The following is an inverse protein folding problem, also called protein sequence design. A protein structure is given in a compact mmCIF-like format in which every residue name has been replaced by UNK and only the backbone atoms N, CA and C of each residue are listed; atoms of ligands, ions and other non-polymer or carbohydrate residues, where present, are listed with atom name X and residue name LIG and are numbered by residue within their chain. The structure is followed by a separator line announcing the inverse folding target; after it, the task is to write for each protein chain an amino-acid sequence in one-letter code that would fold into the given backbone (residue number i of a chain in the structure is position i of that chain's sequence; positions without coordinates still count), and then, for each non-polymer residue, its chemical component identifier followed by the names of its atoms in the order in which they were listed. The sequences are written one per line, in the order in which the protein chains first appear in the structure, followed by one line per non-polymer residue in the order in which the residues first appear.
data_IF_082885452310
#
_entry.id   IF_082885452310
#
_cell.length_a   1.000
_cell.length_b   1.000
_cell.length_c   1.000
_cell.angle_alpha   90.00
_cell.angle_beta   90.00
_cell.angle_gamma   90.00
#
_symmetry.space_group_name_H-M   'P 1'
#
loop_
_entity.id
_entity.type
_entity.pdbx_description
1 polymer ?
#
# COMPACT_ATOMS: atom_id res chain seq x y z
N UNK A 1 13.10 -11.49 19.55
CA UNK A 1 13.32 -12.84 19.28
C UNK A 1 14.45 -12.67 18.04
N UNK A 2 15.56 -13.14 18.59
CA UNK A 2 16.45 -13.16 17.44
C UNK A 2 16.19 -13.92 16.31
N UNK A 3 16.07 -12.91 14.56
CA UNK A 3 15.88 -13.53 13.39
C UNK A 3 16.75 -14.65 12.90
N UNK A 4 16.46 -16.08 12.48
CA UNK A 4 17.38 -16.99 12.14
C UNK A 4 17.52 -16.78 10.49
N UNK A 5 18.84 -17.11 10.11
CA UNK A 5 18.77 -16.87 8.28
C UNK A 5 18.25 -18.00 7.91
N UNK A 6 17.73 -19.30 8.02
CA UNK A 6 16.45 -20.36 8.04
C UNK A 6 15.36 -19.58 8.04
N UNK A 7 15.16 -18.64 8.70
CA UNK A 7 13.49 -17.98 8.68
C UNK A 7 13.42 -16.95 7.42
N UNK A 8 14.31 -16.04 7.55
CA UNK A 8 14.47 -15.29 6.14
C UNK A 8 14.57 -16.45 4.94
N UNK A 9 15.16 -17.24 4.61
CA UNK A 9 15.04 -17.93 3.44
C UNK A 9 13.64 -18.39 2.90
N UNK A 10 13.37 -19.15 4.49
CA UNK A 10 11.85 -19.79 3.86
C UNK A 10 10.89 -18.73 3.55
N UNK A 11 10.82 -17.38 4.54
CA UNK A 11 10.12 -16.51 4.07
C UNK A 11 9.99 -15.94 2.09
N UNK A 12 11.47 -15.81 2.46
CA UNK A 12 11.62 -15.25 0.58
C UNK A 12 11.37 -16.49 -0.22
N UNK A 13 11.43 -17.77 0.04
CA UNK A 13 11.02 -18.97 -0.92
C UNK A 13 9.50 -18.96 -0.86
N UNK A 14 8.49 -18.44 -0.03
CA UNK A 14 6.92 -18.36 0.12
C UNK A 14 6.44 -17.17 -0.55
N UNK A 15 7.17 -15.88 -0.58
CA UNK A 15 7.31 -14.92 -1.71
C UNK A 15 7.16 -15.09 -2.77
N UNK A 16 8.90 -16.07 -3.13
CA UNK A 16 8.56 -16.06 -4.45
C UNK A 16 7.53 -16.74 -5.43
N UNK A 17 7.32 -18.22 -4.62
CA UNK A 17 5.91 -19.16 -4.50
C UNK A 17 4.27 -18.07 -4.81
N UNK A 18 4.15 -17.22 -3.79
CA UNK A 18 3.35 -16.52 -4.19
C UNK A 18 3.48 -15.19 -5.68
N UNK A 19 4.59 -15.09 -5.81
CA UNK A 19 4.51 -14.21 -6.76
C UNK A 19 4.51 -14.75 -8.12
N UNK A 20 4.87 -16.20 -8.30
CA UNK A 20 4.89 -16.74 -9.20
C UNK A 20 3.36 -17.31 -9.34
N UNK A 21 2.46 -17.60 -8.83
CA UNK A 21 0.88 -18.13 -7.91
C UNK A 21 0.66 -16.63 -8.85
N UNK A 22 0.77 -15.67 -8.70
CA UNK A 22 -0.02 -14.71 -9.11
C UNK A 22 0.16 -14.33 -10.80
N UNK A 23 1.38 -14.38 -11.34
CA UNK A 23 1.93 -14.88 -12.42
C UNK A 23 1.20 -15.71 -12.97
N UNK A 24 0.98 -16.61 -12.77
CA UNK A 24 -0.03 -17.94 -13.24
C UNK A 24 -1.48 -17.58 -13.86
N UNK A 25 -2.07 -16.24 -12.83
CA UNK A 25 -2.97 -15.88 -13.13
C UNK A 25 -3.18 -14.18 -13.85
N UNK A 26 -1.68 -14.05 -14.49
CA UNK A 26 -1.93 -12.78 -15.09
C UNK A 26 -1.42 -11.48 -14.17
N UNK A 27 -1.51 -11.91 -13.35
CA UNK A 27 -0.62 -10.28 -12.76
C UNK A 27 0.24 -10.56 -11.97
N UNK A 28 1.07 -9.80 -12.76
CA UNK A 28 2.33 -9.07 -12.47
C UNK A 28 2.61 -8.11 -11.43
N UNK A 29 3.05 -8.55 -10.07
CA UNK A 29 3.34 -7.82 -8.97
C UNK A 29 4.10 -7.04 -9.29
N UNK A 30 5.39 -6.91 -9.73
CA UNK A 30 6.43 -6.23 -9.76
C UNK A 30 5.93 -5.02 -10.63
N UNK A 31 5.29 -5.20 -12.05
CA UNK A 31 4.82 -4.65 -12.87
C UNK A 31 3.81 -3.36 -12.09
N UNK A 32 2.74 -4.19 -12.05
CA UNK A 32 1.70 -3.29 -11.17
C UNK A 32 2.58 -2.31 -9.80
N UNK A 33 2.87 -2.57 -9.06
CA UNK A 33 3.74 -1.93 -7.91
C UNK A 33 4.86 -0.55 -8.85
N UNK A 34 5.53 -0.96 -9.45
CA UNK A 34 6.31 -0.02 -10.56
C UNK A 34 5.05 0.59 -11.17
N UNK A 35 4.20 0.44 -11.89
CA UNK A 35 3.21 1.38 -12.19
C UNK A 35 2.59 2.06 -11.45
N UNK A 36 2.32 1.98 -9.98
CA UNK A 36 2.11 2.96 -8.75
C UNK A 36 3.23 3.73 -8.57
N UNK A 37 4.48 3.56 -8.51
CA UNK A 37 5.27 4.36 -8.51
C UNK A 37 5.50 5.55 -9.59
N UNK A 38 5.84 4.77 -10.59
CA UNK A 38 6.07 5.84 -11.79
C UNK A 38 4.78 6.74 -11.94
N UNK A 39 3.36 6.15 -11.73
CA UNK A 39 2.19 7.22 -11.90
C UNK A 39 2.27 8.08 -10.58
N UNK A 40 3.01 8.15 -9.76
CA UNK A 40 2.75 9.00 -8.02
C UNK A 40 4.51 10.07 -8.44
N UNK A 41 5.37 9.66 -9.38
CA UNK A 41 6.09 10.91 -9.38
C UNK A 41 5.64 12.21 -10.16
N UNK A 42 6.39 13.49 -9.69
CA UNK A 42 7.51 13.34 -8.68
C UNK A 42 6.81 13.12 -7.53
N UNK A 43 7.89 12.63 -6.54
CA UNK A 43 7.71 13.13 -4.53
C UNK A 43 8.54 12.56 -3.88
N UNK A 44 8.77 12.95 -2.77
CA UNK A 44 10.06 13.19 -2.01
C UNK A 44 9.52 13.90 -0.17
N UNK A 45 10.20 13.91 0.73
CA UNK A 45 10.17 14.37 1.59
C UNK A 45 9.77 12.99 2.28
N UNK A 46 8.99 13.38 3.64
CA UNK A 46 8.71 12.35 4.64
C UNK A 46 7.39 11.38 4.00
N UNK A 47 7.38 10.26 3.21
CA UNK A 47 6.86 9.43 2.75
C UNK A 47 5.76 8.38 4.09
N UNK A 48 5.07 8.24 3.69
CA UNK A 48 3.78 6.84 4.62
C UNK A 48 3.74 5.71 3.63
N UNK A 49 3.63 4.30 4.09
CA UNK A 49 2.65 3.83 3.46
C UNK A 49 1.75 3.16 4.75
N UNK A 50 0.45 3.12 4.09
CA UNK A 50 -0.84 3.12 4.97
C UNK A 50 -0.94 2.00 4.31
N UNK A 51 -1.02 0.62 5.44
CA UNK A 51 -1.30 -1.03 4.93
C UNK A 51 0.09 -1.41 4.54
N UNK A 52 0.90 -1.93 5.43
CA UNK A 52 2.07 -2.67 4.97
C UNK A 52 1.79 -4.44 4.44
N UNK A 53 0.85 -4.39 5.14
CA UNK A 53 0.60 -6.08 4.94
C UNK A 53 1.95 -6.95 4.75
N UNK A 54 1.66 -7.84 3.52
CA UNK A 54 2.75 -8.38 3.16
C UNK A 54 3.99 -8.57 2.82
N UNK A 55 3.96 -6.74 2.52
CA UNK A 55 5.18 -5.87 2.15
C UNK A 55 6.11 -5.63 0.62
N UNK A 56 4.75 -6.07 -0.32
CA UNK A 56 4.64 -6.34 -1.74
C UNK A 56 5.11 -4.69 -2.36
N UNK A 57 4.62 -3.95 -1.83
CA UNK A 57 4.57 -2.18 -1.92
C UNK A 57 5.69 -1.83 -1.32
N UNK A 58 5.75 -2.50 -0.31
CA UNK A 58 6.59 -1.99 0.85
C UNK A 58 8.42 -2.51 0.04
N UNK A 59 8.55 -3.59 -0.53
CA UNK A 59 9.93 -4.25 -0.82
C UNK A 59 9.98 -2.83 -2.24
N UNK A 60 9.09 -3.07 -3.01
CA UNK A 60 8.86 -2.14 -4.25
C UNK A 60 9.29 -0.63 -4.16
N UNK A 61 8.44 -0.12 -2.85
CA UNK A 61 9.32 1.42 -2.71
C UNK A 61 10.59 1.41 -2.41
N UNK A 62 11.37 0.63 -1.05
CA UNK A 62 12.73 0.05 -0.88
C UNK A 62 13.44 0.13 -1.87
N UNK A 63 13.25 -0.72 -2.83
CA UNK A 63 13.98 -1.26 -4.17
C UNK A 63 14.33 0.19 -5.42
N UNK A 64 13.00 0.96 -5.41
CA UNK A 64 13.12 1.99 -5.78
C UNK A 64 14.26 3.29 -4.97
N UNK A 65 14.11 2.64 -4.08
CA UNK A 65 15.25 3.83 -3.35
C UNK A 65 14.93 4.91 -2.52
N UNK A 66 13.81 4.95 -1.88
CA UNK A 66 13.31 5.52 -0.75
C UNK A 66 13.14 5.02 0.57
N UNK A 67 13.17 6.28 1.38
CA UNK A 67 13.26 6.04 2.93
C UNK A 67 11.81 6.38 3.47
N UNK A 68 11.29 5.30 4.16
CA UNK A 68 9.58 5.88 4.32
C UNK A 68 9.45 4.92 5.54
N UNK A 69 8.10 5.75 6.16
CA UNK A 69 7.22 5.04 7.02
C UNK A 69 6.37 4.01 6.76
N UNK A 70 6.27 3.00 7.11
CA UNK A 70 4.77 1.56 6.99
C UNK A 70 4.23 1.52 8.10
N UNK A 71 2.95 1.81 8.08
CA UNK A 71 1.87 1.03 9.08
C UNK A 71 0.83 0.63 9.00
N UNK A 72 1.02 -0.61 9.90
CA UNK A 72 -0.23 -1.71 9.65
C UNK A 72 -0.92 -1.91 11.09
N UNK A 73 -2.35 -2.20 11.04
CA UNK A 73 -2.65 -2.63 12.14
C UNK A 73 -1.96 -4.55 12.51
N UNK A 74 -1.35 -4.96 11.81
CA UNK A 74 -0.63 -6.24 12.06
C UNK A 74 0.41 -6.75 12.43
N UNK A 75 0.90 -7.00 13.28
CA UNK A 75 2.60 -7.15 14.01
C UNK A 75 3.11 -8.29 12.69
N UNK A 76 2.32 -9.02 12.70
CA UNK A 76 2.64 -10.87 11.87
C UNK A 76 2.71 -10.12 10.35
N UNK A 77 1.44 -9.68 9.88
CA UNK A 77 1.99 -9.34 8.53
C UNK A 77 3.02 -8.29 8.19
N UNK A 78 3.28 -7.24 9.01
CA UNK A 78 4.52 -6.34 9.07
C UNK A 78 5.78 -6.80 9.55
N UNK A 79 5.64 -8.44 10.00
CA UNK A 79 6.98 -9.04 9.90
C UNK A 79 7.40 -9.70 8.95
N UNK A 80 6.20 -10.51 7.99
CA UNK A 80 6.51 -10.51 6.82
C UNK A 80 7.29 -9.74 5.82
N UNK A 81 6.95 -8.46 5.82
CA UNK A 81 7.43 -7.19 5.11
C UNK A 81 8.58 -7.84 5.34
N UNK A 82 9.13 -7.18 7.01
CA UNK A 82 10.85 -6.96 7.31
C UNK A 82 11.86 -8.11 7.15
N UNK A 83 11.01 -9.42 6.96
CA UNK A 83 11.96 -10.59 6.86
C UNK A 83 11.94 -10.41 5.10
N UNK A 84 11.18 -9.94 4.50
CA UNK A 84 11.20 -9.84 2.94
C UNK A 84 12.71 -8.59 2.64
N UNK A 85 12.83 -7.25 3.30
CA UNK A 85 13.63 -6.27 3.22
C UNK A 85 14.75 -7.34 4.29
N UNK A 86 14.76 -7.96 5.03
CA UNK A 86 16.20 -8.14 5.19
C UNK A 86 17.04 -9.35 4.16
N UNK A 87 16.50 -9.86 3.58
CA UNK A 87 16.34 -10.53 2.60
C UNK A 87 17.36 -10.49 1.67
N UNK A 88 16.86 -8.85 0.90
CA UNK A 88 17.67 -8.03 0.06
C UNK A 88 18.37 -6.71 1.23
N UNK A 89 18.54 -6.55 2.36
CA UNK A 89 19.48 -5.54 2.40
C UNK A 89 18.82 -4.63 2.67
N UNK A 90 17.74 -4.17 2.47
CA UNK A 90 16.61 -2.87 2.87
C UNK A 90 16.42 -2.32 3.73
N UNK A 91 16.08 -2.91 5.02
CA UNK A 91 15.43 -3.04 5.97
C UNK A 91 15.76 -1.53 6.69
N UNK A 92 16.61 -0.91 6.21
CA UNK A 92 17.50 0.52 6.77
C UNK A 92 16.30 1.29 6.43
N UNK A 93 15.83 1.14 5.67
CA UNK A 93 15.02 2.15 4.54
C UNK A 93 13.48 2.46 4.83
N UNK A 94 13.13 1.28 5.71
CA UNK A 94 11.63 1.44 6.34
C UNK A 94 11.49 1.42 7.90
N UNK A 95 10.65 2.89 8.33
CA UNK A 95 10.33 2.73 9.56
C UNK A 95 9.28 1.83 10.44
N UNK A 96 9.00 0.83 10.53
CA UNK A 96 7.81 0.34 10.45
C UNK A 96 7.10 0.98 12.54
N UNK A 97 6.17 0.76 12.37
CA UNK A 97 4.60 1.07 13.54
C UNK A 97 3.72 0.29 13.40
N UNK A 98 3.26 0.05 14.74
CA UNK A 98 1.60 -0.62 14.27
C UNK A 98 0.60 0.67 14.34
N UNK A 99 -0.13 0.89 13.68
CA UNK A 99 -1.08 2.30 13.83
C UNK A 99 -2.72 1.09 12.75
N UNK A 100 -3.55 2.30 13.50
CA UNK A 100 -5.02 2.16 12.84
C UNK A 100 -5.44 3.05 11.81
N UNK A 101 -4.94 2.68 10.55
CA UNK A 101 -5.17 3.90 9.85
C UNK A 101 -6.52 4.80 9.97
N UNK A 102 -7.48 4.24 10.62
CA UNK A 102 -8.75 5.56 10.93
C UNK A 102 -8.73 5.98 12.31
N UNK A 103 -7.05 5.81 12.89
CA UNK A 103 -6.78 6.50 14.00
C UNK A 103 -5.11 6.68 14.12
N UNK A 104 -4.30 7.52 13.21
CA UNK A 104 -3.00 7.75 12.70
C UNK A 104 -2.14 7.92 14.66
N UNK A 105 -1.53 7.85 14.76
CA UNK A 105 -0.47 8.28 15.77
C UNK A 105 0.48 9.18 15.59
N UNK A 106 0.36 10.08 14.67
CA UNK A 106 1.24 11.42 14.03
C UNK A 106 0.42 12.41 14.34
N UNK A 107 1.79 13.71 13.97
CA UNK A 107 1.06 15.01 14.51
C UNK A 107 0.93 15.15 12.95
N UNK A 108 -0.33 16.79 12.64
CA UNK A 108 -0.74 17.05 11.72
C UNK A 108 0.57 17.22 10.86
N UNK A 109 0.47 16.98 9.17
CA UNK A 109 0.80 17.73 8.19
C UNK A 109 2.20 17.18 8.40
N UNK A 110 3.03 15.95 8.96
CA UNK A 110 3.96 15.90 8.91
C UNK A 110 4.85 14.59 7.46
N UNK A 111 3.15 13.82 6.87
CA UNK A 111 3.79 13.57 5.51
C UNK A 111 3.65 14.52 4.54
N UNK A 112 4.80 14.19 3.64
CA UNK A 112 4.26 14.96 2.15
C UNK A 112 3.70 13.72 1.05
N UNK A 113 3.97 12.52 1.12
CA UNK A 113 3.55 11.75 0.87
C UNK A 113 2.44 10.59 1.24
N UNK A 114 1.83 10.22 0.82
CA UNK A 114 1.21 9.32 1.48
C UNK A 114 0.39 7.94 0.74
N UNK A 115 1.12 6.68 0.57
CA UNK A 115 0.69 5.73 -0.01
C UNK A 115 -0.16 4.85 0.41
N UNK A 116 -1.43 4.20 -0.09
CA UNK A 116 -2.42 3.38 0.66
C UNK A 116 -2.91 2.79 -1.06
N UNK A 117 -1.98 1.31 -0.62
CA UNK A 117 -2.13 0.66 -2.02
C UNK A 117 -2.89 -1.13 -1.64
N UNK A 118 -3.37 -1.42 -2.14
CA UNK A 118 -4.22 -2.40 -1.66
C UNK A 118 -4.92 -2.70 -0.37
N UNK A 119 -5.19 -1.29 0.08
CA UNK A 119 -5.91 -1.72 1.38
C UNK A 119 -7.61 -1.27 1.62
N UNK A 120 -7.59 -0.79 0.71
CA UNK A 120 -9.27 0.44 1.06
C UNK A 120 -10.50 -0.47 0.97
N UNK A 121 -10.24 -1.67 0.33
CA UNK A 121 -11.54 -3.15 0.43
C UNK A 121 -11.48 -3.38 1.95
N UNK A 122 -10.70 -2.89 2.50
CA UNK A 122 -10.43 -4.00 4.28
C UNK A 122 -10.90 -3.39 5.03
N UNK A 123 -11.03 -1.74 4.22
CA UNK A 123 -11.56 -0.26 5.96
C UNK A 123 -12.97 -0.50 5.75
N UNK A 124 -13.36 -0.11 7.54
CA UNK A 124 -14.51 -0.34 7.89
C UNK A 124 -15.50 0.90 7.88
N UNK A 125 -14.59 2.46 7.87
CA UNK A 125 -15.03 3.32 7.34
C UNK A 125 -13.20 4.07 6.01
N UNK A 126 -13.69 3.97 5.22
CA UNK A 126 -12.74 4.84 3.62
C UNK A 126 -12.92 6.40 4.20
N UNK A 127 -14.04 6.70 5.06
CA UNK A 127 -14.11 8.19 5.32
C UNK A 127 -13.51 8.67 6.19
N UNK A 128 -13.20 7.74 7.48
CA UNK A 128 -11.98 8.03 8.30
C UNK A 128 -10.88 7.72 8.18
N UNK A 129 -10.57 6.69 7.39
CA UNK A 129 -9.19 6.37 7.16
C UNK A 129 -8.62 7.73 6.26
N UNK A 130 -9.64 8.24 5.30
CA UNK A 130 -9.08 9.64 4.24
C UNK A 130 -9.00 11.03 5.04
N UNK A 131 -9.75 10.98 6.06
CA UNK A 131 -9.79 12.09 7.08
C UNK A 131 -8.71 12.39 7.78
N UNK A 132 -8.13 11.24 8.02
CA UNK A 132 -6.69 11.09 8.86
C UNK A 132 -5.62 11.20 7.95
N UNK A 133 -5.66 10.59 6.66
CA UNK A 133 -4.67 10.97 5.82
C UNK A 133 -4.55 12.20 5.46
N UNK A 134 -5.68 13.45 5.02
CA UNK A 134 -5.79 14.46 5.23
C UNK A 134 -5.20 15.06 6.30
N UNK A 135 -5.57 15.03 7.82
CA UNK A 135 -4.65 15.54 8.53
C UNK A 135 -3.05 15.51 8.70
N UNK A 136 -2.83 14.07 8.68
CA UNK A 136 -1.37 14.28 8.59
C UNK A 136 -0.91 14.80 7.25
N UNK A 137 -1.31 14.49 6.51
CA UNK A 137 -0.60 15.12 4.99
C UNK A 137 -0.24 17.10 5.32
N UNK A 138 0.97 16.88 4.57
CA UNK A 138 1.71 18.50 4.49
C UNK A 138 0.83 18.99 4.09
N UNK A 139 0.93 20.62 3.57
CA UNK A 139 -0.21 21.36 2.80
C UNK A 139 0.00 21.10 1.52
N UNK A 140 1.35 21.16 1.23
CA UNK A 140 1.90 20.68 -0.13
C UNK A 140 1.40 19.34 -0.73
N UNK A 141 1.25 18.30 0.19
CA UNK A 141 1.69 16.76 0.17
C UNK A 141 0.58 15.93 -1.24
N UNK A 142 0.43 15.00 -1.11
CA UNK A 142 -0.41 14.54 -2.11
C UNK A 142 -0.63 13.28 -0.92
N UNK A 143 -2.09 12.06 -2.04
CA UNK A 143 -2.22 11.33 -1.11
C UNK A 143 -2.02 10.68 -2.76
N UNK A 144 -1.75 9.12 -2.85
CA UNK A 144 -2.01 8.50 -3.73
C UNK A 144 -3.05 6.63 -2.89
N UNK A 145 -4.10 6.77 -3.63
CA UNK A 145 -4.78 5.47 -3.20
C UNK A 145 -4.92 4.37 -5.04
N UNK A 146 -4.18 3.23 -4.34
CA UNK A 146 -4.57 2.49 -5.72
C UNK A 146 -5.31 0.90 -5.10
N UNK A 147 -6.15 0.59 -5.58
CA UNK A 147 -6.54 -0.59 -5.11
C UNK A 147 -7.12 -1.38 -6.60
N UNK A 148 -7.71 -2.64 -6.15
CA UNK A 148 -7.41 -3.96 -7.69
C UNK A 148 -8.63 -3.31 -8.43
N UNK A 149 -8.98 -3.48 -9.59
CA UNK A 149 -9.41 -3.09 -10.71
C UNK A 149 -10.27 -4.16 -10.61
N UNK A 150 -11.75 -4.08 -11.63
CA UNK A 150 -12.86 -5.48 -11.65
C UNK A 150 -12.07 -6.36 -12.08
N UNK A 151 -10.89 -6.31 -13.18
CA UNK A 151 -10.09 -7.72 -13.45
C UNK A 151 -9.27 -8.19 -12.17
N UNK A 152 -8.41 -7.33 -11.72
CA UNK A 152 -7.90 -7.27 -10.40
C UNK A 152 -8.47 -7.89 -9.63
N UNK A 153 -9.67 -7.57 -8.93
CA UNK A 153 -10.34 -8.48 -7.80
C UNK A 153 -10.89 -9.92 -8.43
N UNK A 154 -11.15 -10.11 -9.70
CA UNK A 154 -11.89 -11.19 -10.18
C UNK A 154 -9.97 -12.25 -10.09
N UNK A 155 -8.95 -11.97 -10.30
CA UNK A 155 -8.01 -12.58 -10.47
C UNK A 155 -7.56 -13.11 -8.93
N UNK A 156 -7.37 -11.91 -7.82
CA UNK A 156 -7.18 -11.86 -6.19
C UNK A 156 -8.10 -13.44 -6.11
N UNK A 157 -9.71 -13.21 -6.30
CA UNK A 157 -10.75 -14.50 -5.68
C UNK A 157 -10.19 -15.45 -5.97
N UNK A 158 -9.83 -15.42 -7.41
CA UNK A 158 -9.31 -17.06 -8.02
C UNK A 158 -7.75 -17.74 -7.27
N UNK A 159 -6.75 -16.35 -7.16
CA UNK A 159 -5.87 -16.78 -6.42
C UNK A 159 -6.47 -17.31 -4.67
N UNK A 160 -7.05 -16.28 -4.10
CA UNK A 160 -7.62 -16.70 -2.62
C UNK A 160 -8.64 -18.24 -2.71
N UNK A 161 -9.09 -18.65 -3.65
CA UNK A 161 -9.61 -19.77 -3.57
C UNK A 161 -8.54 -21.29 -4.02
N UNK A 162 -7.52 -20.90 -4.72
CA UNK A 162 -6.67 -21.81 -4.97
C UNK A 162 -5.72 -22.09 -3.49
N UNK A 163 -6.02 -20.67 -2.64
CA UNK A 163 -5.29 -21.13 -1.34
C UNK A 163 -6.17 -21.72 0.03
N UNK A 164 -7.51 -22.40 -0.31
CA UNK A 164 -8.21 -22.56 -0.03
C UNK A 164 -9.35 -21.51 1.57
N UNK A 165 -8.99 -20.24 0.93
CA UNK A 165 -9.41 -18.63 1.53
C UNK A 165 -10.32 -18.43 0.66
N UNK A 166 -11.35 -17.41 1.64
CA UNK A 166 -11.95 -16.39 0.83
C UNK A 166 -11.54 -15.28 0.83
N UNK A 167 -11.59 -14.38 0.48
CA UNK A 167 -10.78 -12.53 -0.18
C UNK A 167 -12.38 -12.10 1.16
N UNK A 168 -11.76 -11.68 2.26
CA UNK A 168 -12.70 -11.04 2.86
C UNK A 168 -12.84 -9.14 2.27
N UNK A 169 -14.06 -9.12 1.73
CA UNK A 169 -14.05 -7.54 1.03
C UNK A 169 -15.22 -7.05 2.35
N UNK A 170 -14.60 -5.90 2.73
CA UNK A 170 -15.52 -4.77 2.99
C UNK A 170 -16.25 -3.89 2.05
N UNK A 171 -17.05 -2.85 2.17
CA UNK A 171 -17.48 -1.90 1.23
C UNK A 171 -16.74 -0.63 0.73
N UNK A 172 -15.21 -1.08 1.22
CA UNK A 172 -14.49 0.04 1.21
C UNK A 172 -14.29 -0.11 -0.48
N UNK A 173 -14.26 1.29 -1.22
CA UNK A 173 -14.20 1.42 -2.52
C UNK A 173 -13.33 2.71 -2.79
N UNK A 174 -12.91 2.83 -3.87
CA UNK A 174 -11.75 4.05 -4.05
C UNK A 174 -12.55 4.74 -4.99
N UNK A 175 -13.75 4.81 -4.81
CA UNK A 175 -14.76 6.06 -5.79
C UNK A 175 -14.94 6.57 -4.43
N UNK A 176 -15.40 6.20 -3.14
CA UNK A 176 -16.10 6.68 -1.91
C UNK A 176 -14.25 7.35 -1.29
N UNK A 177 -13.13 7.30 -1.32
CA UNK A 177 -12.25 8.36 -1.08
C UNK A 177 -12.01 8.99 -2.42
N UNK A 178 -12.18 8.86 -3.38
CA UNK A 178 -12.30 10.01 -4.35
C UNK A 178 -13.38 11.09 -4.11
N UNK A 179 -15.01 10.70 -3.48
CA UNK A 179 -15.37 11.21 -3.02
C UNK A 179 -15.26 12.25 -1.93
N UNK A 180 -14.79 11.73 -0.92
CA UNK A 180 -14.13 12.46 0.26
C UNK A 180 -12.81 13.86 -0.01
N UNK A 181 -12.16 12.93 -1.07
CA UNK A 181 -11.25 13.94 -1.58
C UNK A 181 -11.29 15.26 -2.45
N UNK A 182 -12.26 15.03 -3.14
CA UNK A 182 -13.28 15.69 -3.82
C UNK A 182 -13.81 17.00 -2.92
N UNK A 183 -14.47 16.38 -2.02
CA UNK A 183 -15.96 17.12 -0.94
C UNK A 183 -14.43 18.12 0.01
N UNK A 184 -13.38 18.08 -0.24
CA UNK A 184 -12.00 18.49 0.99
C UNK A 184 -11.33 19.11 -0.27
N UNK A 185 -12.11 19.68 -1.28
CA UNK A 185 -11.09 20.80 -2.08
C UNK A 185 -9.66 19.98 -2.93
N UNK A 186 -9.43 18.66 -2.79
CA UNK A 186 -8.59 18.12 -3.64
C UNK A 186 -8.48 18.27 -5.06
N UNK A 187 -7.85 18.35 -5.70
CA UNK A 187 -7.50 17.84 -7.41
C UNK A 187 -7.77 16.44 -7.27
N UNK A 188 -8.03 15.70 -8.58
CA UNK A 188 -7.72 14.03 -8.79
C UNK A 188 -7.23 13.77 -9.73
N UNK A 189 -5.75 13.22 -10.19
CA UNK A 189 -5.84 12.98 -11.24
C UNK A 189 -5.99 11.08 -11.14
N UNK A 190 -7.02 10.47 -12.23
CA UNK A 190 -7.22 9.17 -12.17
C UNK A 190 -5.94 8.18 -13.43
N UNK A 191 -5.03 7.39 -12.46
CA UNK A 191 -4.77 6.12 -13.66
C UNK A 191 -5.12 4.91 -13.05
N UNK A 192 -5.00 3.87 -14.73
CA UNK A 192 -5.58 2.71 -14.78
C UNK A 192 -4.58 1.60 -15.33
N UNK A 193 -3.95 0.81 -14.57
CA UNK A 193 -3.69 -0.50 -15.35
C UNK A 193 -4.90 -1.69 -15.88
N UNK A 194 -4.49 -2.53 -16.20
CA UNK A 194 -5.83 -3.97 -16.11
C UNK A 194 -5.86 -4.71 -14.62
N UNK A 195 -4.82 -4.42 -13.87
CA UNK A 195 -5.42 -5.35 -12.28
C UNK A 195 -5.10 -4.16 -11.56
N UNK A 196 -5.04 -2.57 -11.79
CA UNK A 196 -5.18 -1.59 -10.67
C UNK A 196 -6.03 -0.05 -11.18
N UNK A 197 -6.94 0.59 -10.42
CA UNK A 197 -7.25 1.35 -10.28
C UNK A 197 -6.80 2.22 -9.26
N UNK A 198 -6.06 3.80 -9.53
CA UNK A 198 -5.52 4.77 -8.72
C UNK A 198 -5.88 5.83 -8.78
N UNK A 199 -6.08 6.60 -7.90
CA UNK A 199 -6.19 8.03 -7.78
C UNK A 199 -4.92 8.81 -7.36
N UNK A 200 -4.75 10.05 -7.60
CA UNK A 200 -3.69 10.52 -7.02
C UNK A 200 -4.01 11.88 -6.76
N UNK A 201 -4.84 12.43 -5.32
CA UNK A 201 -4.92 13.46 -4.75
C UNK A 201 -4.00 14.41 -4.32
N UNK A 202 -3.95 15.94 -4.81
CA UNK A 202 -3.41 16.59 -4.50
C UNK A 202 -3.70 18.03 -4.10
N UNK A 203 -3.08 18.90 -3.20
CA UNK A 203 -4.03 20.14 -2.82
C UNK A 203 -4.18 21.24 -4.26
N UNK A 204 -4.47 21.94 -4.49
CA UNK A 204 -4.65 22.81 -5.64
C UNK A 204 -3.47 23.61 -5.28
N UNK A 205 -2.44 23.94 -5.69
CA UNK A 205 -1.62 25.32 -5.29
C UNK A 205 -2.36 26.48 -5.36
N UNK A 206 -2.45 27.24 -4.17
CA UNK A 206 -3.21 28.27 -4.36
C UNK A 206 -1.90 29.64 -4.71
#
# INVERSE_FOLDING_TARGET
MKMTENELIENHQRYLERVALYGEFGYDIEKERSFIIEKARPFSGNILEAGTGKGYFTLALAEAGFNFFSFDISAAEQRYALLNLMYYGLQQQVTFSLADVENIPCDDGFFDVIFAVNMIHHLSSVRTACNEFIRILSPSGKIIISDFSTEGLAVIDKIHECEGRKHELMSGTINEAKKVFIERGFNIREHKSIMQDMLVAGRIAV
#
